data_IF_413661251003
#
_entry.id   IF_413661251003
#
_cell.length_a   1.000
_cell.length_b   1.000
_cell.length_c   1.000
_cell.angle_alpha   90.00
_cell.angle_beta   90.00
_cell.angle_gamma   90.00
#
_symmetry.space_group_name_H-M   'P 1'
#
loop_
_entity.id
_entity.type
_entity.pdbx_description
1 polymer ?
#
# COMPACT_ATOMS: atom_id res chain seq x y z
N UNK A 1 -24.57 7.05 32.00
CA UNK A 1 -23.59 6.08 31.11
C UNK A 1 -24.68 5.47 30.17
N UNK A 2 -24.65 5.88 28.66
CA UNK A 2 -25.23 5.22 27.65
C UNK A 2 -25.05 3.68 27.31
N UNK A 3 -26.15 3.07 27.59
CA UNK A 3 -25.84 1.38 27.89
C UNK A 3 -25.77 0.91 26.87
N UNK A 4 -25.69 -0.24 26.12
CA UNK A 4 -25.52 -1.26 24.94
C UNK A 4 -26.97 -1.31 24.62
N UNK A 5 -27.77 -0.74 25.31
CA UNK A 5 -29.88 -1.04 25.02
C UNK A 5 -30.10 0.66 25.17
N UNK A 6 -29.70 1.54 25.52
CA UNK A 6 -29.82 2.90 25.01
C UNK A 6 -29.11 2.38 23.09
N UNK A 7 -27.99 2.38 22.81
CA UNK A 7 -27.25 2.46 21.51
C UNK A 7 -28.38 1.64 20.28
N UNK A 8 -28.69 0.51 20.95
CA UNK A 8 -29.56 -0.41 20.23
C UNK A 8 -30.78 0.19 19.82
N UNK A 9 -31.51 1.00 20.92
CA UNK A 9 -32.59 1.56 20.23
C UNK A 9 -32.81 2.82 19.82
N UNK A 10 -31.78 3.49 19.58
CA UNK A 10 -30.97 4.54 18.83
C UNK A 10 -31.19 3.78 17.13
N UNK A 11 -30.07 2.73 17.27
CA UNK A 11 -29.71 2.03 15.84
C UNK A 11 -31.24 1.83 15.31
N UNK A 12 -31.98 1.14 15.98
CA UNK A 12 -33.60 1.02 15.65
C UNK A 12 -34.22 2.17 14.95
N UNK A 13 -34.50 2.85 15.52
CA UNK A 13 -35.16 4.52 15.40
C UNK A 13 -34.59 4.91 14.11
N UNK A 14 -33.13 4.68 14.26
CA UNK A 14 -32.25 5.54 12.63
C UNK A 14 -32.44 4.35 11.73
N UNK A 15 -32.44 2.68 11.50
CA UNK A 15 -32.75 2.36 11.01
C UNK A 15 -34.38 1.96 10.57
N UNK A 16 -35.44 2.70 10.69
CA UNK A 16 -36.55 2.67 10.78
C UNK A 16 -36.64 3.93 9.80
N UNK A 17 -36.10 5.28 9.83
CA UNK A 17 -36.46 6.56 9.15
C UNK A 17 -35.27 6.24 8.19
N UNK A 18 -33.87 5.73 8.07
CA UNK A 18 -33.61 5.67 7.05
C UNK A 18 -33.79 4.11 6.35
N UNK A 19 -34.50 2.96 6.55
CA UNK A 19 -34.55 1.65 6.43
C UNK A 19 -33.45 1.31 6.55
N UNK A 20 -33.04 -0.12 6.62
CA UNK A 20 -32.17 -1.23 6.69
C UNK A 20 -31.21 -1.74 5.29
N UNK A 21 -31.67 -0.94 4.37
CA UNK A 21 -31.00 -1.19 3.29
C UNK A 21 -30.31 -0.13 2.76
N UNK A 22 -30.05 1.01 3.50
CA UNK A 22 -29.20 2.61 3.53
C UNK A 22 -28.16 2.58 3.65
N UNK A 23 -28.33 2.03 5.23
CA UNK A 23 -27.01 2.25 6.04
C UNK A 23 -26.44 1.21 5.83
N UNK A 24 -26.45 -0.30 4.88
CA UNK A 24 -24.75 -0.39 4.89
C UNK A 24 -24.44 -0.30 3.24
N UNK A 25 -25.31 0.51 2.65
CA UNK A 25 -24.46 1.07 1.42
C UNK A 25 -23.36 2.01 1.88
N UNK A 26 -24.38 3.28 2.85
CA UNK A 26 -23.45 4.44 3.41
C UNK A 26 -22.52 3.95 3.69
N UNK A 27 -22.09 2.80 4.92
CA UNK A 27 -21.18 2.13 4.97
C UNK A 27 -19.93 1.91 4.21
N UNK A 28 -20.55 1.07 3.27
CA UNK A 28 -19.57 0.59 2.30
C UNK A 28 -19.00 1.72 1.82
N UNK A 29 -19.59 2.74 1.19
CA UNK A 29 -18.72 4.06 0.35
C UNK A 29 -18.17 4.64 1.08
N UNK A 30 -18.29 4.74 2.31
CA UNK A 30 -17.88 5.89 3.42
C UNK A 30 -16.61 4.57 4.22
N UNK A 31 -16.27 3.53 4.21
CA UNK A 31 -15.52 2.83 4.75
C UNK A 31 -14.14 3.42 3.46
N UNK A 32 -15.10 2.73 2.06
CA UNK A 32 -13.76 2.71 0.62
C UNK A 32 -13.43 4.07 0.86
N UNK A 33 -14.12 4.85 1.26
CA UNK A 33 -13.34 6.88 1.08
C UNK A 33 -12.39 6.80 2.12
N UNK A 34 -12.64 6.31 3.50
CA UNK A 34 -11.74 6.44 5.12
C UNK A 34 -10.66 5.26 3.33
N UNK A 35 -10.82 4.08 3.19
CA UNK A 35 -9.68 3.50 3.58
C UNK A 35 -8.53 4.23 2.18
N UNK A 36 -9.11 4.61 1.04
CA UNK A 36 -8.67 5.01 0.12
C UNK A 36 -7.94 6.39 0.67
N UNK A 37 -8.36 7.29 1.61
CA UNK A 37 -7.68 8.45 2.08
C UNK A 37 -6.62 8.10 3.11
N UNK A 38 -7.19 7.33 3.86
CA UNK A 38 -5.58 6.45 4.45
C UNK A 38 -4.74 6.19 4.04
N UNK A 39 -4.67 5.29 3.07
CA UNK A 39 -3.81 5.00 2.11
C UNK A 39 -3.15 6.23 1.03
N UNK A 40 -3.41 7.12 0.47
CA UNK A 40 -3.01 8.32 0.06
C UNK A 40 -2.30 8.66 1.13
N UNK A 41 -3.18 9.28 2.82
CA UNK A 41 -2.27 10.26 3.58
C UNK A 41 -0.99 9.09 3.88
N UNK A 42 -0.79 7.74 3.72
CA UNK A 42 0.47 7.16 4.21
C UNK A 42 1.37 7.26 3.12
N UNK A 43 1.01 7.66 1.84
CA UNK A 43 1.54 7.23 0.78
C UNK A 43 2.32 8.87 0.86
N UNK A 44 1.67 9.70 1.30
CA UNK A 44 2.52 11.12 0.94
C UNK A 44 3.28 11.43 3.08
N UNK A 45 2.56 10.20 3.66
CA UNK A 45 3.71 10.28 4.62
C UNK A 45 5.07 9.88 4.75
N UNK A 46 4.84 8.82 3.88
CA UNK A 46 6.17 7.62 3.50
C UNK A 46 6.88 8.49 2.63
N UNK A 47 6.07 9.47 1.96
CA UNK A 47 7.04 10.17 0.72
C UNK A 47 7.98 11.04 1.55
N UNK A 48 7.54 11.99 2.36
CA UNK A 48 8.21 13.17 3.28
C UNK A 48 9.16 12.45 4.16
N UNK A 49 9.24 11.32 4.70
CA UNK A 49 10.29 10.26 5.36
C UNK A 49 11.14 9.77 4.39
N UNK A 50 11.12 9.69 3.16
CA UNK A 50 12.15 9.02 2.70
C UNK A 50 13.55 10.24 2.24
N UNK A 51 14.89 9.77 2.46
CA UNK A 51 15.85 10.63 2.01
C UNK A 51 15.74 9.53 0.20
N UNK A 52 15.81 10.88 -0.31
CA UNK A 52 15.83 10.57 -2.27
C UNK A 52 16.82 9.67 -2.55
N UNK A 53 16.40 8.43 -2.32
CA UNK A 53 17.07 7.22 -2.88
C UNK A 53 16.66 6.55 -4.73
N UNK A 54 17.49 6.62 -5.51
CA UNK A 54 17.00 6.26 -6.97
C UNK A 54 16.64 5.08 -7.01
N UNK A 55 15.86 5.24 -7.27
CA UNK A 55 14.41 4.35 -8.12
C UNK A 55 15.17 2.84 -8.08
N UNK A 56 14.36 1.44 -7.52
CA UNK A 56 14.30 0.41 -7.92
C UNK A 56 13.58 0.24 -8.92
N UNK A 57 13.49 0.05 -10.02
CA UNK A 57 12.77 -0.50 -10.84
C UNK A 57 12.87 -2.09 -10.58
N UNK A 58 11.16 -3.09 -10.11
CA UNK A 58 11.44 -4.14 -10.58
C UNK A 58 10.24 -4.59 -11.29
N UNK A 59 10.40 -5.15 -12.61
CA UNK A 59 9.71 -6.23 -13.10
C UNK A 59 10.74 -7.22 -13.61
N UNK A 60 9.99 -8.49 -12.97
CA UNK A 60 10.18 -9.87 -13.66
C UNK A 60 12.02 -9.91 -13.46
N UNK A 61 11.85 -10.74 -12.58
CA UNK A 61 12.55 -12.23 -12.61
C UNK A 61 11.47 -13.61 -12.63
N UNK A 62 11.16 -14.36 -13.97
CA UNK A 62 10.86 -15.83 -13.56
C UNK A 62 11.88 -16.63 -13.97
N UNK A 63 12.42 -17.47 -13.59
CA UNK A 63 12.89 -18.71 -13.75
C UNK A 63 14.03 -18.79 -14.94
N UNK A 64 14.71 -19.52 -14.41
CA UNK A 64 15.72 -20.68 -14.94
C UNK A 64 17.11 -20.15 -16.01
N UNK A 65 18.28 -20.29 -15.95
CA UNK A 65 18.87 -21.87 -15.81
C UNK A 65 20.30 -21.31 -15.34
N UNK A 66 20.83 -22.34 -14.48
CA UNK A 66 21.91 -23.14 -13.92
C UNK A 66 22.70 -23.38 -15.06
N UNK A 67 24.10 -22.41 -15.45
CA UNK A 67 25.66 -23.03 -15.57
C UNK A 67 26.46 -21.66 -15.41
N UNK A 68 27.26 -22.91 -14.65
CA UNK A 68 28.95 -22.81 -14.36
C UNK A 68 29.39 -21.10 -14.22
N UNK A 69 30.17 -20.64 -13.53
CA UNK A 69 31.79 -20.20 -13.05
C UNK A 69 32.24 -20.37 -14.18
N UNK A 70 32.99 -19.31 -14.60
CA UNK A 70 33.98 -19.08 -14.92
C UNK A 70 34.38 -17.09 -14.55
N UNK A 71 35.79 -17.49 -13.89
CA UNK A 71 36.55 -15.93 -13.04
C UNK A 71 36.89 -14.70 -13.43
N UNK A 72 36.71 -13.40 -12.84
CA UNK A 72 36.55 -12.66 -13.29
C UNK A 72 37.90 -12.17 -14.11
N UNK A 73 37.93 -11.51 -15.75
CA UNK A 73 39.34 -11.08 -16.35
C UNK A 73 39.47 -9.82 -16.15
N UNK A 74 40.49 -9.62 -15.27
CA UNK A 74 41.07 -8.29 -14.99
C UNK A 74 42.07 -7.70 -16.06
N UNK A 75 41.23 -6.53 -15.86
CA UNK A 75 41.46 -6.13 -17.76
C UNK A 75 42.78 -5.11 -17.21
N UNK A 76 43.51 -5.24 -17.07
CA UNK A 76 45.00 -4.77 -17.04
C UNK A 76 45.06 -3.59 -18.15
N UNK A 77 44.66 -2.42 -18.63
CA UNK A 77 44.77 -2.00 -19.74
C UNK A 77 45.19 -0.49 -19.33
N UNK A 78 46.55 -0.15 -18.74
CA UNK A 78 47.00 1.06 -18.56
C UNK A 78 48.53 1.09 -19.01
N UNK A 79 48.53 1.20 -20.04
CA UNK A 79 49.59 2.41 -20.77
C UNK A 79 51.05 2.16 -20.53
N UNK A 80 51.98 1.29 -21.23
CA UNK A 80 53.19 1.59 -21.42
C UNK A 80 53.14 2.30 -22.40
N UNK A 81 54.27 3.05 -22.59
CA UNK A 81 54.82 3.70 -23.46
C UNK A 81 54.73 3.46 -25.08
N UNK A 82 53.91 4.14 -26.18
CA UNK A 82 55.22 4.79 -27.16
C UNK A 82 54.45 6.24 -27.21
#
# INVERSE_FOLDING_TARGET
>A
MLGAWEIIVIFLVVLLLFGGKRLPGLAKSLGTGIREFKKASQEISDEIDRPISPQKNKQAEDSEEAETVIVPISEKTSRNEQ
#
